data_IF_410447358841
#
_entry.id   IF_410447358841
#
_cell.length_a   1.000
_cell.length_b   1.000
_cell.length_c   1.000
_cell.angle_alpha   90.00
_cell.angle_beta   90.00
_cell.angle_gamma   90.00
#
_symmetry.space_group_name_H-M   'P 1'
#
loop_
_entity.id
_entity.type
_entity.pdbx_description
1 polymer ?
#
# COMPACT_ATOMS: atom_id res chain seq x y z
N UNK A 1 3.11 5.81 33.79
CA UNK A 1 2.52 5.32 32.58
C UNK A 1 1.69 4.17 32.55
N UNK A 2 0.54 3.50 32.86
CA UNK A 2 0.10 2.74 33.18
C UNK A 2 -0.06 1.62 32.61
N UNK A 3 1.00 0.32 32.75
CA UNK A 3 1.74 -0.95 32.14
C UNK A 3 0.81 -2.14 31.79
N UNK A 4 -0.19 -1.85 32.39
CA UNK A 4 -1.46 -3.12 32.62
C UNK A 4 -2.40 -2.63 31.50
N UNK A 5 -2.92 -1.13 31.17
CA UNK A 5 -3.46 -0.88 29.61
C UNK A 5 -3.29 -1.67 28.44
N UNK A 6 -1.33 -1.70 28.55
CA UNK A 6 -0.81 -2.18 27.37
C UNK A 6 -0.69 -3.51 27.35
N UNK A 7 -1.19 -4.41 28.54
CA UNK A 7 -1.40 -5.68 28.87
C UNK A 7 -2.22 -6.82 28.37
N UNK A 8 -3.38 -5.57 27.39
CA UNK A 8 -4.34 -6.35 27.31
C UNK A 8 -4.66 -5.81 26.10
N UNK A 9 -6.01 -6.68 25.53
CA UNK A 9 -6.22 -6.62 24.09
C UNK A 9 -7.20 -5.45 24.06
N UNK A 10 -7.22 -4.73 25.06
CA UNK A 10 -8.10 -3.01 24.89
C UNK A 10 -7.54 -1.88 24.22
N UNK A 11 -6.24 -2.31 24.40
CA UNK A 11 -4.99 -1.04 23.91
C UNK A 11 -5.50 0.00 22.88
N UNK A 12 -6.06 0.80 22.84
CA UNK A 12 -6.13 2.08 21.71
C UNK A 12 -5.18 2.58 21.02
N UNK A 13 -5.51 3.08 19.56
CA UNK A 13 -4.67 3.84 19.01
C UNK A 13 -4.43 5.12 19.40
N UNK A 14 -5.16 5.82 20.42
CA UNK A 14 -4.74 7.10 21.00
C UNK A 14 -3.79 7.18 22.23
N UNK A 15 -4.15 5.62 23.00
CA UNK A 15 -3.03 5.62 24.11
C UNK A 15 -1.97 4.57 23.44
N UNK A 16 -1.40 4.22 22.36
CA UNK A 16 -0.28 3.78 21.51
C UNK A 16 0.39 5.23 20.97
N UNK A 17 -0.60 5.88 20.22
CA UNK A 17 -0.17 7.14 19.88
C UNK A 17 0.71 7.97 20.53
N UNK A 18 0.05 8.16 21.90
CA UNK A 18 0.52 9.23 23.40
C UNK A 18 2.12 8.59 23.76
N UNK A 19 2.38 7.35 23.13
CA UNK A 19 3.83 6.99 24.06
C UNK A 19 4.46 7.03 22.76
N UNK A 20 4.39 6.96 21.68
CA UNK A 20 5.08 7.09 20.43
C UNK A 20 6.45 8.34 20.17
N UNK A 21 7.45 8.55 20.28
CA UNK A 21 8.35 9.79 20.01
C UNK A 21 8.33 10.38 18.89
N UNK A 22 7.09 9.55 17.40
CA UNK A 22 6.92 9.98 16.12
C UNK A 22 5.94 10.11 15.68
N UNK A 23 5.48 10.99 15.17
CA UNK A 23 4.27 11.09 14.44
C UNK A 23 3.98 10.11 13.20
N UNK A 24 2.95 9.02 13.63
CA UNK A 24 2.98 7.97 12.35
C UNK A 24 1.89 8.21 11.53
N UNK A 25 1.87 7.76 10.28
CA UNK A 25 0.34 7.48 9.87
C UNK A 25 -0.82 7.08 10.33
N UNK A 26 -2.01 6.88 10.18
CA UNK A 26 -2.91 6.11 11.02
C UNK A 26 -3.24 4.37 10.30
N UNK A 27 -2.61 4.47 9.38
CA UNK A 27 -2.43 3.14 9.03
C UNK A 27 -1.25 2.28 9.52
N UNK A 28 -0.14 2.76 10.03
CA UNK A 28 1.26 2.70 10.30
C UNK A 28 0.54 2.34 12.05
N UNK A 29 -0.20 2.99 13.02
CA UNK A 29 -0.94 3.16 14.34
C UNK A 29 -1.32 1.87 14.49
N UNK A 30 -2.51 1.60 13.20
CA UNK A 30 -3.40 0.44 13.15
C UNK A 30 -2.88 -1.05 13.23
N UNK A 31 -1.46 -0.82 11.94
CA UNK A 31 -0.26 -1.97 12.02
C UNK A 31 -0.09 -2.33 13.40
N UNK A 32 0.93 -1.64 14.16
CA UNK A 32 1.42 -1.51 15.37
C UNK A 32 0.41 -1.95 16.19
N UNK A 33 -0.32 -1.12 16.82
CA UNK A 33 -1.46 -1.99 17.47
C UNK A 33 -1.47 -3.23 17.37
N UNK A 34 -2.20 -3.86 16.67
CA UNK A 34 -2.46 -5.12 16.26
C UNK A 34 -0.67 -5.86 16.17
N UNK A 35 0.33 -5.80 16.01
CA UNK A 35 1.46 -6.04 15.65
C UNK A 35 1.97 -6.32 17.56
N UNK A 36 1.44 -5.80 18.17
CA UNK A 36 1.65 -5.58 19.54
C UNK A 36 0.72 -6.44 20.68
N UNK A 37 -0.60 -6.62 20.11
CA UNK A 37 -1.34 -7.37 20.89
C UNK A 37 -1.42 -8.70 20.22
N UNK A 38 -0.53 -8.93 19.60
CA UNK A 38 -0.42 -10.05 18.68
C UNK A 38 0.57 -10.87 19.37
N UNK A 39 1.48 -9.71 20.07
CA UNK A 39 2.75 -10.20 20.65
C UNK A 39 2.27 -10.54 22.50
N UNK A 40 1.20 -10.03 22.55
CA UNK A 40 0.86 -9.67 24.38
C UNK A 40 0.43 -11.56 24.57
N UNK A 41 -0.58 -10.97 23.55
CA UNK A 41 -1.58 -12.86 23.31
C UNK A 41 -0.12 -13.52 23.45
N UNK A 42 0.61 -13.63 22.60
CA UNK A 42 1.61 -14.92 22.52
C UNK A 42 2.58 -14.75 24.11
N UNK A 43 2.83 -14.08 24.57
CA UNK A 43 3.38 -14.25 25.77
C UNK A 43 2.64 -14.60 27.12
N UNK A 44 1.03 -14.50 27.47
CA UNK A 44 0.18 -14.88 27.22
C UNK A 44 0.57 -16.17 27.55
N UNK A 45 -0.06 -16.99 26.10
CA UNK A 45 -0.11 -18.34 25.94
C UNK A 45 1.28 -18.83 26.40
N UNK A 46 2.02 -18.20 26.50
CA UNK A 46 3.60 -19.14 26.92
C UNK A 46 3.92 -18.88 28.05
N UNK A 47 3.29 -18.10 29.05
CA UNK A 47 3.17 -17.54 30.39
C UNK A 47 4.90 -16.81 30.79
N UNK A 48 4.80 -16.17 29.39
CA UNK A 48 6.18 -14.86 29.94
C UNK A 48 5.67 -13.52 29.90
N UNK A 49 6.59 -12.48 30.21
CA UNK A 49 6.36 -11.26 30.28
C UNK A 49 6.47 -10.46 28.46
N UNK A 50 5.42 -10.14 28.28
CA UNK A 50 5.55 -9.15 27.08
C UNK A 50 6.49 -8.12 27.20
N UNK A 51 6.26 -7.22 28.56
CA UNK A 51 7.06 -5.95 28.78
C UNK A 51 7.71 -6.27 30.47
N UNK A 52 9.38 -5.50 30.53
CA UNK A 52 9.89 -5.99 29.44
C UNK A 52 9.79 -7.47 28.76
N UNK A 53 10.07 -7.89 28.01
CA UNK A 53 9.82 -9.16 27.38
C UNK A 53 11.52 -9.53 27.19
N UNK A 54 12.12 -10.94 27.37
CA UNK A 54 13.40 -11.55 27.45
C UNK A 54 13.33 -11.75 25.66
N UNK A 55 14.76 -11.75 25.51
CA UNK A 55 15.42 -12.03 24.32
C UNK A 55 14.97 -13.19 23.84
N UNK A 56 14.68 -14.26 24.37
CA UNK A 56 14.14 -15.76 24.09
C UNK A 56 12.73 -15.70 23.52
N UNK A 57 11.48 -14.80 24.28
CA UNK A 57 10.26 -14.70 23.73
C UNK A 57 10.17 -13.99 22.74
N UNK A 58 10.83 -13.14 22.35
CA UNK A 58 11.26 -12.35 21.17
C UNK A 58 11.46 -13.22 19.92
N UNK A 59 12.34 -14.26 20.34
CA UNK A 59 13.46 -15.37 19.09
C UNK A 59 11.79 -16.29 18.84
N UNK A 60 11.60 -16.84 19.80
CA UNK A 60 10.28 -17.55 19.88
C UNK A 60 9.13 -17.30 19.45
N UNK A 61 8.80 -15.89 19.53
CA UNK A 61 7.68 -15.22 18.69
C UNK A 61 7.90 -14.95 16.90
N UNK A 62 9.10 -14.83 16.94
CA UNK A 62 9.75 -14.29 15.23
C UNK A 62 9.77 -15.31 14.40
N UNK A 63 10.25 -16.71 15.03
CA UNK A 63 10.38 -18.10 14.31
C UNK A 63 8.83 -18.40 14.46
N UNK A 64 8.03 -18.26 15.23
CA UNK A 64 6.98 -19.15 15.26
C UNK A 64 5.75 -17.68 13.74
N UNK A 65 6.22 -16.80 13.83
CA UNK A 65 5.92 -15.81 12.77
C UNK A 65 6.03 -16.13 11.48
N UNK A 66 7.47 -16.69 11.50
CA UNK A 66 7.91 -16.82 10.35
C UNK A 66 7.43 -18.18 9.83
N UNK A 67 6.67 -18.79 10.05
CA UNK A 67 5.86 -19.70 9.04
C UNK A 67 4.60 -19.43 8.73
N UNK A 68 4.08 -18.63 8.95
CA UNK A 68 2.82 -17.96 8.09
C UNK A 68 2.96 -16.65 7.74
N UNK A 69 3.61 -15.59 8.17
CA UNK A 69 3.77 -14.03 7.71
C UNK A 69 5.02 -13.68 6.89
N UNK A 70 5.34 -12.67 6.25
CA UNK A 70 5.92 -12.60 5.47
C UNK A 70 7.14 -11.90 6.50
N UNK A 71 8.26 -11.46 5.57
CA UNK A 71 9.64 -11.07 6.32
C UNK A 71 8.96 -9.79 6.43
N UNK A 72 8.55 -8.91 5.70
CA UNK A 72 8.49 -7.54 6.15
C UNK A 72 7.23 -7.20 7.20
N UNK A 73 6.64 -8.29 7.37
CA UNK A 73 5.39 -8.35 8.94
C UNK A 73 6.00 -8.45 10.10
N UNK A 74 6.80 -9.54 9.95
CA UNK A 74 7.83 -9.65 11.40
C UNK A 74 8.77 -8.49 11.81
N UNK A 75 9.33 -8.05 10.17
CA UNK A 75 10.43 -6.69 10.78
C UNK A 75 9.04 -5.48 11.45
N UNK A 76 7.89 -5.33 10.86
CA UNK A 76 7.47 -4.35 11.53
C UNK A 76 6.93 -4.66 12.37
N UNK A 77 6.57 -5.81 13.06
CA UNK A 77 6.04 -6.49 14.49
C UNK A 77 7.33 -6.29 15.48
N UNK A 78 8.73 -6.26 15.10
CA UNK A 78 9.44 -5.96 15.61
C UNK A 78 10.09 -4.54 16.01
N UNK A 79 9.53 -3.45 14.89
CA UNK A 79 9.84 -2.48 15.23
C UNK A 79 8.33 -1.85 16.22
N UNK A 80 7.31 -2.05 16.34
CA UNK A 80 6.22 -2.19 17.14
C UNK A 80 6.89 -2.27 19.05
N UNK A 81 7.02 -4.09 18.79
CA UNK A 81 7.61 -4.42 20.22
C UNK A 81 9.14 -3.29 20.63
N UNK A 82 9.94 -3.01 19.46
CA UNK A 82 10.79 -2.20 20.37
C UNK A 82 10.62 -0.36 20.55
N UNK A 83 9.20 0.27 20.12
CA UNK A 83 8.89 1.45 20.33
C UNK A 83 8.04 0.88 21.26
N UNK A 84 7.38 -0.10 21.66
CA UNK A 84 6.94 -0.07 23.33
C UNK A 84 7.72 -0.02 24.02
N UNK A 85 9.10 -0.84 24.39
CA UNK A 85 9.91 -0.98 25.19
C UNK A 85 10.47 0.11 25.51
N UNK A 86 10.90 1.08 24.37
CA UNK A 86 11.78 2.45 24.56
C UNK A 86 10.67 3.24 24.80
N UNK A 87 9.43 3.32 25.05
CA UNK A 87 8.23 4.04 25.57
C UNK A 87 8.35 4.03 27.30
N UNK A 88 8.16 2.76 27.47
CA UNK A 88 8.44 2.22 28.98
C UNK A 88 10.37 2.37 29.58
N UNK A 89 10.96 2.83 28.38
CA UNK A 89 12.41 2.89 29.38
C UNK A 89 12.92 1.91 29.47
N UNK A 90 12.38 0.55 28.70
CA UNK A 90 13.20 -0.75 29.19
C UNK A 90 14.44 -0.69 28.01
N UNK A 91 15.22 -1.62 28.20
CA UNK A 91 16.29 -2.12 27.17
C UNK A 91 15.46 -2.77 26.26
N UNK A 92 15.94 -2.59 24.89
CA UNK A 92 15.16 -3.09 23.35
C UNK A 92 15.68 -4.40 23.39
N UNK A 93 14.71 -5.32 23.67
CA UNK A 93 15.43 -6.77 23.44
C UNK A 93 15.46 -7.52 21.90
N UNK A 94 14.89 -6.29 20.98
CA UNK A 94 14.86 -6.68 19.75
C UNK A 94 16.31 -6.25 19.06
N UNK A 95 16.83 -5.67 19.59
CA UNK A 95 18.54 -5.04 19.05
C UNK A 95 19.27 -6.27 19.30
N UNK A 96 18.92 -7.53 20.40
CA UNK A 96 19.98 -8.38 20.72
C UNK A 96 20.48 -9.31 19.50
N UNK A 97 21.90 -9.25 20.07
CA UNK A 97 22.49 -9.95 18.63
C UNK A 97 21.68 -11.49 18.12
N UNK A 98 21.05 -12.28 19.15
CA UNK A 98 20.45 -13.99 19.10
C UNK A 98 18.89 -13.16 17.98
N UNK A 99 17.98 -12.35 18.50
CA UNK A 99 17.07 -11.64 17.42
C UNK A 99 17.68 -11.57 16.27
N UNK A 100 18.79 -10.71 16.21
CA UNK A 100 19.48 -10.53 14.99
C UNK A 100 19.79 -11.63 13.77
N UNK A 101 20.17 -12.53 14.80
CA UNK A 101 20.79 -13.72 13.88
C UNK A 101 19.59 -15.00 13.80
N UNK A 102 18.24 -14.70 14.33
CA UNK A 102 17.12 -15.25 13.92
C UNK A 102 16.12 -14.65 13.05
N UNK A 103 16.52 -13.19 12.95
CA UNK A 103 16.01 -12.39 11.77
C UNK A 103 16.79 -12.74 10.71
N UNK A 104 18.10 -13.09 10.66
CA UNK A 104 19.13 -13.39 9.47
C UNK A 104 18.50 -14.88 8.87
N UNK A 105 18.76 -15.82 9.76
CA UNK A 105 18.41 -17.39 9.14
C UNK A 105 17.09 -17.00 8.49
N UNK A 106 15.40 -16.29 8.96
CA UNK A 106 14.33 -16.88 8.34
C UNK A 106 14.56 -15.66 6.88
N UNK A 107 15.53 -14.44 7.18
CA UNK A 107 15.90 -13.89 5.37
C UNK A 107 15.95 -14.71 4.63
N UNK A 108 17.02 -15.47 4.89
CA UNK A 108 17.72 -16.82 4.22
C UNK A 108 16.85 -17.55 3.59
N UNK A 109 15.59 -18.47 4.53
CA UNK A 109 14.90 -19.41 4.13
C UNK A 109 13.55 -18.63 3.94
N UNK A 110 13.41 -17.27 3.56
CA UNK A 110 12.42 -16.66 2.73
C UNK A 110 12.67 -16.12 1.58
N UNK A 111 13.59 -16.40 1.18
CA UNK A 111 14.53 -15.27 -0.08
C UNK A 111 13.34 -15.66 -1.18
N UNK A 112 13.14 -16.86 -1.48
CA UNK A 112 12.53 -17.45 -2.24
C UNK A 112 10.62 -17.20 -2.46
N UNK A 113 10.05 -16.58 -1.17
CA UNK A 113 8.63 -16.10 -1.23
C UNK A 113 8.08 -15.06 -1.78
N UNK A 114 9.02 -14.38 -2.19
CA UNK A 114 8.68 -13.09 -2.79
C UNK A 114 8.59 -13.12 -4.32
N UNK A 115 7.01 -13.18 -4.27
CA UNK A 115 6.62 -13.05 -5.99
C UNK A 115 6.08 -11.32 -6.10
N UNK A 116 6.75 -10.90 -7.54
CA UNK A 116 6.15 -10.08 -7.37
C UNK A 116 5.20 -9.58 -7.93
N UNK A 117 4.28 -8.33 -7.29
CA UNK A 117 2.64 -8.01 -8.08
C UNK A 117 2.92 -8.21 -9.77
N UNK A 118 1.92 -8.85 -10.25
CA UNK A 118 1.65 -8.51 -11.79
C UNK A 118 0.71 -7.69 -11.97
N UNK A 119 1.39 -6.89 -13.09
CA UNK A 119 0.94 -5.42 -13.48
C UNK A 119 -0.71 -5.79 -14.52
N UNK A 120 -1.24 -5.36 -14.46
CA UNK A 120 -2.39 -5.03 -15.70
C UNK A 120 -1.70 -4.29 -16.82
N UNK A 121 -2.09 -5.14 -18.05
CA UNK A 121 -0.95 -4.06 -19.57
C UNK A 121 -2.45 -3.69 -20.12
N UNK A 122 -1.80 -2.54 -21.30
CA UNK A 122 -2.60 -1.65 -22.07
C UNK A 122 -3.89 -2.71 -22.48
N UNK A 123 -3.29 -3.71 -22.85
CA UNK A 123 -4.20 -4.79 -23.64
C UNK A 123 -5.03 -5.45 -22.71
N UNK A 124 -4.96 -5.76 -21.97
CA UNK A 124 -5.89 -6.01 -20.87
C UNK A 124 -6.67 -4.90 -20.41
N UNK A 125 -6.45 -4.17 -20.36
CA UNK A 125 -7.31 -2.62 -20.55
C UNK A 125 -8.02 -2.47 -21.71
N UNK A 126 -7.53 -2.21 -22.61
CA UNK A 126 -8.29 -2.40 -24.02
C UNK A 126 -9.21 -3.30 -24.00
N UNK A 127 -9.36 -4.78 -23.72
CA UNK A 127 -10.23 -5.63 -23.17
C UNK A 127 -11.17 -5.20 -22.72
N UNK A 128 -10.86 -4.92 -21.40
CA UNK A 128 -12.05 -4.08 -20.24
C UNK A 128 -12.82 -3.58 -20.88
N UNK A 129 -12.33 -2.01 -21.18
CA UNK A 129 -12.90 -1.22 -21.96
C UNK A 129 -13.80 -1.74 -22.89
N UNK A 130 -13.68 -2.23 -24.05
CA UNK A 130 -14.51 -3.57 -24.97
C UNK A 130 -15.93 -3.86 -24.04
N UNK A 131 -15.32 -4.48 -23.58
CA UNK A 131 -16.51 -5.35 -22.78
C UNK A 131 -17.83 -4.39 -22.01
N UNK A 132 -17.29 -3.40 -21.15
CA UNK A 132 -17.58 -2.54 -20.40
C UNK A 132 -17.97 -1.27 -20.97
N UNK A 133 -17.46 -1.06 -22.19
CA UNK A 133 -18.15 0.34 -22.63
C UNK A 133 -19.72 1.19 -22.89
N UNK A 134 -20.76 -0.09 -23.39
CA UNK A 134 -21.55 0.25 -23.70
C UNK A 134 -22.16 0.08 -21.95
N UNK A 135 -21.70 -0.26 -20.47
CA UNK A 135 -22.45 -0.44 -19.75
C UNK A 135 -22.76 0.64 -19.07
N UNK A 136 -24.08 0.79 -18.60
CA UNK A 136 -25.21 1.93 -17.62
C UNK A 136 -24.61 1.93 -16.29
N UNK A 137 -24.04 0.68 -15.44
CA UNK A 137 -24.32 0.19 -14.01
C UNK A 137 -23.05 1.14 -13.97
N UNK A 138 -23.18 2.14 -12.46
CA UNK A 138 -22.53 3.20 -11.93
C UNK A 138 -20.87 2.57 -11.73
N UNK A 139 -20.87 0.92 -11.17
CA UNK A 139 -19.93 0.27 -10.95
C UNK A 139 -18.78 -0.59 -11.83
N UNK A 140 -19.02 -0.21 -13.07
CA UNK A 140 -18.50 -0.52 -14.34
C UNK A 140 -17.59 0.48 -14.59
N UNK A 141 -18.67 1.79 -15.07
CA UNK A 141 -18.06 2.86 -15.45
C UNK A 141 -16.79 3.72 -14.39
N UNK A 142 -17.01 3.35 -12.88
CA UNK A 142 -16.14 3.62 -11.42
C UNK A 142 -14.72 2.87 -12.28
N UNK A 143 -14.98 1.56 -12.29
CA UNK A 143 -14.02 0.79 -12.15
C UNK A 143 -12.83 1.01 -13.54
N UNK A 144 -13.96 0.71 -14.70
CA UNK A 144 -13.14 1.36 -16.11
C UNK A 144 -12.22 2.57 -15.99
N UNK A 145 -12.88 4.13 -15.28
CA UNK A 145 -12.10 4.93 -14.75
C UNK A 145 -11.25 4.86 -14.21
N UNK A 146 -11.04 3.72 -13.17
CA UNK A 146 -10.19 4.00 -11.90
C UNK A 146 -9.16 3.21 -12.19
N UNK A 147 -9.34 2.13 -13.35
CA UNK A 147 -8.08 0.90 -14.08
C UNK A 147 -7.22 2.48 -14.79
N UNK A 148 -8.26 2.52 -15.76
CA UNK A 148 -7.30 3.58 -16.69
C UNK A 148 -6.66 4.85 -15.92
N UNK A 149 -7.22 5.57 -15.41
CA UNK A 149 -6.42 6.47 -14.64
C UNK A 149 -5.20 6.19 -13.92
N UNK A 150 -5.31 5.06 -12.52
CA UNK A 150 -4.16 4.73 -11.95
C UNK A 150 -2.93 4.15 -13.11
N UNK A 151 -3.41 3.52 -14.36
CA UNK A 151 -2.43 3.23 -14.81
C UNK A 151 -1.76 4.50 -15.91
N UNK A 152 -2.40 5.73 -16.12
CA UNK A 152 -1.57 6.47 -17.20
C UNK A 152 -0.99 7.52 -15.79
N UNK A 153 -1.42 7.81 -14.53
CA UNK A 153 -0.80 8.55 -14.00
C UNK A 153 0.26 7.91 -13.04
N UNK A 154 0.47 6.73 -12.89
CA UNK A 154 0.98 5.30 -12.30
C UNK A 154 0.55 6.03 -10.88
N UNK A 155 -0.29 5.95 -10.32
CA UNK A 155 -1.01 6.10 -9.10
C UNK A 155 -1.13 5.32 -7.95
N UNK A 156 -0.52 5.57 -6.65
CA UNK A 156 -0.93 4.74 -5.69
C UNK A 156 -2.34 4.87 -5.42
N UNK A 157 -2.90 3.50 -4.37
CA UNK A 157 -4.18 3.31 -3.79
C UNK A 157 -4.31 4.87 -2.78
N UNK A 158 -3.69 5.12 -2.10
CA UNK A 158 -3.92 6.53 -1.27
C UNK A 158 -3.65 7.87 -2.26
N UNK A 159 -2.99 7.55 -2.81
CA UNK A 159 -2.77 9.02 -4.72
C UNK A 159 -4.37 8.97 -4.88
N UNK A 160 -5.12 7.76 -5.52
CA UNK A 160 -6.40 8.11 -5.73
C UNK A 160 -7.59 7.73 -4.34
N UNK A 161 -7.23 7.24 -3.75
CA UNK A 161 -8.43 7.76 -2.67
C UNK A 161 -8.55 9.05 -2.05
N UNK A 162 -7.47 9.82 -1.74
CA UNK A 162 -7.69 10.98 -1.52
C UNK A 162 -8.09 12.01 -2.67
N UNK A 163 -8.02 11.83 -4.38
CA UNK A 163 -8.57 12.74 -5.26
C UNK A 163 -9.62 13.35 -4.77
N UNK A 164 -9.84 14.73 -5.02
CA UNK A 164 -11.06 15.19 -4.79
C UNK A 164 -11.63 15.55 -6.47
N UNK A 165 -12.88 16.33 -6.21
CA UNK A 165 -13.64 16.85 -7.59
C UNK A 165 -12.94 18.09 -7.90
N UNK A 166 -12.52 19.18 -7.19
CA UNK A 166 -11.36 19.93 -7.33
C UNK A 166 -10.38 19.69 -7.91
N UNK A 167 -9.77 18.56 -7.69
CA UNK A 167 -8.43 18.56 -8.05
C UNK A 167 -8.31 18.40 -9.65
N UNK A 168 -9.69 17.74 -10.44
CA UNK A 168 -9.80 17.58 -12.04
C UNK A 168 -10.33 18.79 -12.30
N UNK A 169 -9.99 19.16 -13.57
CA UNK A 169 -10.26 20.39 -14.60
C UNK A 169 -10.56 19.79 -15.72
N UNK A 170 -11.05 20.31 -16.58
CA UNK A 170 -11.08 19.99 -18.41
C UNK A 170 -11.34 21.65 -18.58
N UNK A 171 -10.52 21.66 -19.86
CA UNK A 171 -10.54 22.52 -21.02
C UNK A 171 -11.67 22.69 -22.10
N UNK A 172 -12.05 23.67 -23.37
CA UNK A 172 -12.75 23.56 -24.16
C UNK A 172 -13.25 22.33 -24.65
N UNK A 173 -11.83 21.89 -25.06
CA UNK A 173 -11.80 20.59 -25.86
C UNK A 173 -12.26 19.02 -24.81
N UNK A 174 -12.47 19.33 -23.57
CA UNK A 174 -13.10 18.36 -22.68
C UNK A 174 -11.76 17.62 -22.24
N UNK A 175 -10.49 17.66 -22.44
CA UNK A 175 -9.12 17.58 -22.03
C UNK A 175 -8.83 17.57 -20.65
N UNK A 176 -8.63 16.78 -19.78
CA UNK A 176 -8.65 16.46 -18.87
C UNK A 176 -7.03 16.96 -18.25
N UNK A 177 -7.20 17.56 -16.89
CA UNK A 177 -5.62 18.01 -16.02
C UNK A 177 -6.22 17.27 -14.17
N UNK A 178 -5.39 16.47 -13.77
CA UNK A 178 -5.21 16.08 -12.12
C UNK A 178 -4.04 16.97 -11.67
N UNK A 179 -4.70 17.47 -10.50
CA UNK A 179 -3.43 18.61 -9.76
C UNK A 179 -3.39 17.26 -8.49
N UNK A 180 -2.22 17.28 -8.14
CA UNK A 180 -1.92 16.58 -7.10
C UNK A 180 -0.51 17.98 -6.18
N UNK A 181 -1.18 17.93 -5.64
CA UNK A 181 -0.42 19.01 -4.16
C UNK A 181 0.07 20.16 -5.14
N UNK A 182 1.31 20.25 -5.83
CA UNK A 182 1.65 21.44 -6.54
C UNK A 182 1.69 21.39 -8.02
N UNK A 183 1.78 20.25 -8.46
CA UNK A 183 1.72 19.53 -9.72
C UNK A 183 0.62 19.30 -10.26
N UNK A 184 0.58 19.26 -12.15
CA UNK A 184 -0.32 19.45 -12.55
C UNK A 184 -0.27 18.30 -13.88
N UNK A 185 -0.93 17.38 -13.84
CA UNK A 185 -0.77 16.08 -14.72
C UNK A 185 -2.02 15.94 -15.93
N UNK A 186 -1.70 16.06 -17.18
CA UNK A 186 -2.48 16.49 -18.41
C UNK A 186 -2.86 14.92 -18.80
N UNK A 187 -4.47 14.81 -18.67
CA UNK A 187 -4.69 13.41 -19.20
C UNK A 187 -4.90 13.48 -20.89
N UNK A 188 -4.38 11.85 -21.06
CA UNK A 188 -5.06 11.47 -22.40
C UNK A 188 -6.41 11.86 -22.79
N UNK A 189 -6.88 11.84 -24.15
CA UNK A 189 -8.23 12.20 -24.21
C UNK A 189 -9.72 10.83 -23.96
N UNK A 190 -8.84 9.55 -23.58
CA UNK A 190 -9.53 8.47 -23.52
C UNK A 190 -9.80 8.49 -21.95
N UNK A 191 -8.54 8.90 -20.81
CA UNK A 191 -9.09 9.60 -19.85
C UNK A 191 -10.15 10.22 -19.06
N UNK A 192 -9.83 11.63 -20.07
CA UNK A 192 -10.77 12.48 -19.85
C UNK A 192 -12.16 12.04 -20.16
N UNK A 193 -11.91 11.14 -21.46
CA UNK A 193 -13.37 10.92 -21.47
C UNK A 193 -14.28 9.93 -20.46
N UNK A 194 -13.46 9.11 -19.87
CA UNK A 194 -13.88 8.28 -18.69
C UNK A 194 -14.40 8.98 -17.24
N UNK A 195 -13.18 10.00 -17.28
CA UNK A 195 -13.65 10.37 -16.35
C UNK A 195 -14.88 11.18 -16.25
N UNK A 196 -14.99 12.23 -17.34
CA UNK A 196 -16.38 12.67 -17.79
C UNK A 196 -17.86 12.03 -17.78
N UNK A 197 -17.41 10.91 -18.15
CA UNK A 197 -19.00 9.33 -17.90
C UNK A 197 -18.70 9.79 -16.52
N UNK A 198 -18.47 9.03 -15.41
CA UNK A 198 -18.22 8.96 -14.46
C UNK A 198 -18.63 10.13 -13.82
N UNK A 199 -18.04 11.20 -13.78
CA UNK A 199 -18.65 12.16 -13.14
C UNK A 199 -19.89 12.74 -13.27
N UNK A 200 -20.33 12.35 -14.77
CA UNK A 200 -21.75 12.26 -15.28
C UNK A 200 -23.09 11.66 -14.64
N UNK A 201 -22.42 10.35 -15.10
CA UNK A 201 -23.22 9.36 -14.25
C UNK A 201 -23.41 9.09 -12.82
N UNK A 202 -22.30 9.21 -11.93
CA UNK A 202 -22.13 9.58 -10.43
C UNK A 202 -22.95 10.66 -9.72
N UNK A 203 -23.33 12.01 -10.55
CA UNK A 203 -23.79 13.12 -10.03
C UNK A 203 -23.48 13.78 -8.95
N UNK A 204 -21.66 13.57 -8.94
CA UNK A 204 -20.31 14.13 -8.12
C UNK A 204 -20.14 15.35 -7.91
N UNK A 205 -20.45 16.30 -7.36
CA UNK A 205 -20.42 17.88 -7.63
C UNK A 205 -19.22 18.18 -6.71
N UNK A 206 -18.71 17.72 -5.56
CA UNK A 206 -17.41 17.90 -5.02
C UNK A 206 -17.25 16.53 -3.59
N UNK A 207 -16.21 17.25 -2.78
CA UNK A 207 -15.47 16.01 -2.06
C UNK A 207 -14.83 14.91 -3.04
N UNK A 208 -14.85 13.89 -2.34
CA UNK A 208 -13.64 12.92 -3.19
C UNK A 208 -14.50 12.69 -4.69
N UNK A 209 -13.46 12.36 -5.63
CA UNK A 209 -13.51 11.87 -7.03
C UNK A 209 -14.51 10.68 -7.25
N UNK A 210 -13.43 9.84 -6.36
CA UNK A 210 -13.87 7.73 -6.56
C UNK A 210 -14.41 8.20 -4.68
N UNK A 211 -15.74 7.34 -4.79
CA UNK A 211 -16.46 7.29 -3.40
C UNK A 211 -16.60 6.06 -3.17
N UNK A 212 -17.20 5.45 -1.99
CA UNK A 212 -17.57 4.06 -1.45
C UNK A 212 -18.96 3.77 -1.98
N UNK A 213 -19.35 2.72 -2.43
CA UNK A 213 -20.41 2.28 -2.73
C UNK A 213 -21.29 1.26 -2.35
N UNK A 214 -22.09 0.68 -2.12
CA UNK A 214 -22.55 -0.27 -1.62
C UNK A 214 -23.21 -1.36 -2.84
N UNK A 215 -23.87 -2.36 -2.73
CA UNK A 215 -24.06 -3.64 -3.13
C UNK A 215 -25.31 -3.19 -4.33
N UNK A 216 -26.10 -2.30 -3.70
CA UNK A 216 -26.95 -1.63 -4.73
C UNK A 216 -26.97 -0.25 -5.41
N UNK A 217 -25.59 -0.08 -5.30
CA UNK A 217 -24.65 1.04 -6.17
C UNK A 217 -24.84 2.50 -5.68
N UNK A 218 -25.61 2.41 -4.18
CA UNK A 218 -25.52 3.83 -3.68
C UNK A 218 -24.18 4.49 -3.24
N UNK A 219 -23.67 5.61 -3.51
CA UNK A 219 -22.60 6.10 -3.14
C UNK A 219 -22.73 6.85 -1.63
N UNK A 220 -21.95 6.64 -1.49
CA UNK A 220 -21.22 7.66 0.46
C UNK A 220 -20.83 8.81 0.02
N UNK A 221 -21.20 9.66 1.22
CA UNK A 221 -19.76 10.66 1.36
C UNK A 221 -18.31 10.36 1.34
N UNK A 222 -17.97 8.93 2.00
CA UNK A 222 -16.81 8.21 2.14
C UNK A 222 -15.93 8.82 1.02
N UNK A 223 -14.64 8.05 0.53
CA UNK A 223 -13.98 7.80 0.23
C UNK A 223 -13.80 6.38 -0.46
N UNK A 224 -13.07 5.71 -1.37
CA UNK A 224 -12.71 4.30 -1.14
C UNK A 224 -11.44 4.15 0.06
N UNK A 225 -11.99 3.01 0.26
CA UNK A 225 -11.02 2.47 1.23
C UNK A 225 -9.98 0.98 0.72
N UNK A 226 -8.77 0.55 1.25
CA UNK A 226 -8.12 -0.26 0.92
C UNK A 226 -9.05 -1.37 0.10
N UNK A 227 -9.70 -1.89 0.95
CA UNK A 227 -10.68 -3.03 0.70
C UNK A 227 -11.04 -2.90 -0.97
N UNK A 228 -12.21 -2.00 -0.99
CA UNK A 228 -12.85 -1.37 -1.93
C UNK A 228 -12.15 -1.48 -3.34
N UNK A 229 -10.63 -0.81 -3.40
CA UNK A 229 -9.44 -0.27 -4.05
C UNK A 229 -9.10 -2.32 -4.53
N UNK A 230 -8.67 -2.80 -3.76
CA UNK A 230 -8.85 -4.30 -3.87
C UNK A 230 -9.57 -4.89 -4.44
N UNK A 231 -11.05 -5.14 -4.32
CA UNK A 231 -12.01 -5.51 -4.84
C UNK A 231 -12.54 -5.59 -6.46
N UNK A 232 -11.91 -4.12 -6.20
CA UNK A 232 -12.12 -3.11 -8.09
C UNK A 232 -10.85 -3.84 -8.88
N UNK A 233 -9.86 -3.86 -8.22
CA UNK A 233 -8.94 -4.62 -9.04
C UNK A 233 -9.35 -6.45 -9.13
N UNK A 234 -9.99 -7.06 -8.21
CA UNK A 234 -10.32 -8.44 -8.11
C UNK A 234 -11.25 -8.82 -9.30
N UNK A 235 -12.51 -8.17 -9.34
CA UNK A 235 -12.94 -7.80 -10.52
C UNK A 235 -12.47 -7.40 -12.51
N UNK A 236 -11.84 -7.00 -11.57
CA UNK A 236 -10.20 -7.09 -13.61
C UNK A 236 -10.14 -8.43 -13.77
N UNK A 237 -9.69 -9.07 -12.63
CA UNK A 237 -9.32 -10.41 -12.88
C UNK A 237 -10.20 -11.59 -13.55
N UNK A 238 -11.76 -11.35 -12.58
CA UNK A 238 -12.70 -12.24 -13.42
C UNK A 238 -13.28 -11.79 -14.58
N UNK A 239 -13.47 -10.46 -14.88
CA UNK A 239 -13.82 -10.06 -16.52
C UNK A 239 -12.73 -10.63 -17.44
N UNK A 240 -11.29 -10.07 -16.93
CA UNK A 240 -10.32 -11.64 -18.07
C UNK A 240 -10.28 -12.68 -18.10
N UNK A 241 -10.94 -13.01 -16.98
CA UNK A 241 -10.56 -14.39 -16.31
C UNK A 241 -8.90 -14.85 -16.32
N UNK A 242 -8.64 -14.13 -15.74
CA UNK A 242 -7.13 -13.95 -15.37
C UNK A 242 -6.91 -14.64 -14.02
N UNK A 243 -5.70 -15.39 -14.13
CA UNK A 243 -5.35 -16.46 -12.81
C UNK A 243 -4.74 -15.88 -12.01
N UNK A 244 -3.90 -14.50 -12.36
CA UNK A 244 -3.07 -14.03 -10.99
C UNK A 244 -3.48 -12.86 -10.46
N UNK A 245 -3.86 -12.52 -9.14
CA UNK A 245 -4.87 -11.66 -8.75
C UNK A 245 -4.11 -10.23 -8.83
N UNK A 246 -4.71 -9.40 -9.53
CA UNK A 246 -4.29 -8.27 -9.17
C UNK A 246 -4.61 -7.62 -8.33
N UNK A 247 -3.89 -6.40 -7.69
CA UNK A 247 -3.85 -5.74 -6.55
C UNK A 247 -4.19 -3.86 -6.74
N UNK A 248 -4.27 -2.96 -6.03
CA UNK A 248 -4.32 -1.89 -6.67
C UNK A 248 -2.77 -1.68 -6.47
N UNK A 249 -1.83 -2.54 -6.52
CA UNK A 249 -0.34 -1.69 -7.14
C UNK A 249 0.00 -2.57 -8.91
N UNK A 250 -1.23 -3.34 -9.37
CA UNK A 250 -1.10 -3.85 -10.64
C UNK A 250 -1.29 -2.55 -11.69
N UNK A 251 -1.69 -1.74 -11.56
CA UNK A 251 -1.84 -0.44 -12.51
C UNK A 251 -0.28 -0.11 -12.28
N UNK A 252 0.22 0.38 -11.44
CA UNK A 252 1.66 0.80 -11.24
C UNK A 252 2.39 0.24 -11.68
N UNK A 253 2.33 -1.31 -11.39
CA UNK A 253 3.67 -2.22 -12.07
C UNK A 253 3.40 -2.25 -13.96
N UNK A 254 1.66 -2.34 -13.95
CA UNK A 254 2.19 -2.78 -15.83
C UNK A 254 2.57 -1.47 -16.43
N UNK A 255 2.02 -0.29 -16.11
CA UNK A 255 2.23 1.64 -16.84
C UNK A 255 3.96 1.46 -16.55
N UNK A 256 4.70 0.96 -15.19
CA UNK A 256 6.30 0.88 -15.44
C UNK A 256 6.47 0.20 -16.15
N UNK A 257 6.35 -1.14 -16.55
CA UNK A 257 6.76 -2.22 -17.22
C UNK A 257 6.55 -1.39 -19.17
N UNK A 258 5.26 -0.89 -19.20
CA UNK A 258 5.19 -0.36 -20.39
C UNK A 258 5.82 0.82 -20.86
N UNK A 259 6.13 1.71 -19.95
CA UNK A 259 6.86 2.62 -20.24
C UNK A 259 8.77 2.21 -20.53
N UNK A 260 9.27 1.56 -19.54
CA UNK A 260 10.64 0.98 -19.92
C UNK A 260 10.29 0.46 -21.36
N UNK A 261 9.37 -0.45 -21.51
CA UNK A 261 9.56 -0.96 -23.51
C UNK A 261 9.02 -0.57 -24.53
N UNK A 262 8.94 1.30 -24.05
CA UNK A 262 8.86 2.51 -25.07
C UNK A 262 9.93 2.98 -24.55
N UNK A 263 11.24 2.64 -24.17
CA UNK A 263 12.05 3.24 -23.79
C UNK A 263 12.43 4.26 -23.23
N UNK A 264 11.62 4.65 -22.14
CA UNK A 264 11.91 5.68 -21.03
C UNK A 264 13.13 4.94 -20.23
N UNK A 265 13.93 6.10 -19.78
CA UNK A 265 14.99 6.23 -18.37
C UNK A 265 14.44 5.64 -17.11
N UNK A 266 14.78 5.16 -16.62
CA UNK A 266 14.39 4.67 -14.98
C UNK A 266 14.31 6.30 -13.98
N UNK A 267 15.22 7.19 -14.50
CA UNK A 267 14.60 8.27 -13.91
C UNK A 267 13.64 8.97 -13.96
N UNK A 268 13.22 9.03 -16.10
CA UNK A 268 11.70 9.54 -15.99
C UNK A 268 10.90 8.71 -15.65
N UNK A 269 10.70 7.68 -15.69
CA UNK A 269 9.85 6.64 -14.69
C UNK A 269 9.96 6.98 -13.36
N UNK A 270 10.97 7.32 -12.78
CA UNK A 270 10.99 7.20 -11.34
C UNK A 270 10.35 8.68 -11.26
N UNK A 271 10.07 9.62 -11.79
CA UNK A 271 9.88 11.03 -11.56
C UNK A 271 7.87 10.95 -11.89
N UNK A 272 7.61 10.54 -13.00
CA UNK A 272 6.12 10.17 -13.64
C UNK A 272 5.44 9.01 -12.27
N UNK A 273 6.05 8.16 -12.09
CA UNK A 273 5.79 7.45 -10.90
C UNK A 273 5.74 8.58 -9.59
N UNK A 274 6.37 9.65 -9.17
CA UNK A 274 6.75 9.76 -7.59
C UNK A 274 7.13 9.04 -6.95
N UNK A 275 8.31 8.09 -7.47
CA UNK A 275 9.09 7.19 -6.44
C UNK A 275 10.15 7.97 -6.16
N UNK A 276 9.92 8.07 -4.47
CA UNK A 276 11.68 8.69 -3.35
C UNK A 276 12.96 8.11 -4.16
N UNK A 277 12.82 7.28 -4.84
CA UNK A 277 13.91 6.05 -4.96
C UNK A 277 13.57 5.11 -6.05
N UNK A 278 14.45 4.86 -6.76
CA UNK A 278 14.75 3.95 -8.65
C UNK A 278 14.68 2.61 -8.02
N UNK A 279 15.01 2.41 -6.42
CA UNK A 279 14.72 0.88 -5.92
C UNK A 279 13.17 0.25 -6.46
N UNK A 280 11.97 1.03 -6.26
CA UNK A 280 10.92 0.41 -6.48
C UNK A 280 10.78 0.38 -8.57
N UNK A 281 10.93 0.99 -9.10
CA UNK A 281 10.94 1.26 -10.79
C UNK A 281 12.13 -0.06 -11.36
N UNK A 282 13.13 -0.12 -10.96
CA UNK A 282 13.92 -1.13 -11.07
C UNK A 282 13.23 -2.31 -10.72
N UNK A 283 13.00 -2.65 -9.26
CA UNK A 283 12.29 -3.73 -9.21
C UNK A 283 11.80 -4.39 -9.98
N UNK A 284 10.53 -3.55 -10.30
CA UNK A 284 9.00 -3.60 -11.68
C UNK A 284 9.69 -4.07 -13.17
N UNK A 285 10.89 -3.68 -13.07
CA UNK A 285 11.09 -3.71 -14.91
C UNK A 285 12.35 -4.96 -14.60
N UNK A 286 12.07 -5.46 -13.64
CA UNK A 286 13.31 -7.00 -13.38
C UNK A 286 14.68 -6.39 -13.12
N UNK A 287 14.73 -5.29 -12.71
CA UNK A 287 16.56 -4.92 -12.55
C UNK A 287 16.31 -4.87 -10.80
N UNK A 288 16.51 -6.64 -10.78
CA UNK A 288 16.28 -6.89 -9.18
C UNK A 288 17.72 -6.16 -8.54
N UNK A 289 18.68 -6.89 -9.21
CA UNK A 289 19.70 -6.63 -8.48
C UNK A 289 20.53 -4.93 -8.13
N UNK A 290 19.78 -4.20 -9.05
CA UNK A 290 19.78 -2.69 -8.78
C UNK A 290 18.93 -1.93 -8.01
N UNK A 291 17.46 -2.57 -8.17
CA UNK A 291 16.80 -2.38 -7.02
C UNK A 291 17.23 -2.63 -5.33
N UNK A 292 18.00 -4.09 -5.60
CA UNK A 292 18.26 -4.53 -3.96
C UNK A 292 19.28 -3.18 -3.69
N UNK A 293 20.26 -2.79 -4.19
CA UNK A 293 21.55 -2.25 -4.27
C UNK A 293 20.80 -0.53 -3.43
N UNK A 294 20.08 0.11 -4.37
CA UNK A 294 19.25 1.50 -3.97
C UNK A 294 18.39 1.20 -2.94
N UNK A 295 18.26 0.02 -2.28
CA UNK A 295 17.71 -0.08 -1.36
C UNK A 295 18.36 0.20 -0.26
N UNK A 296 19.28 -0.76 -0.23
CA UNK A 296 20.58 -0.34 0.98
C UNK A 296 21.20 1.19 1.12
N UNK A 297 21.31 1.58 0.20
CA UNK A 297 21.56 3.14 0.00
C UNK A 297 20.59 3.99 0.89
N UNK A 298 19.41 3.71 0.72
CA UNK A 298 18.36 4.23 1.14
C UNK A 298 18.02 4.19 2.92
N UNK A 299 18.08 2.95 2.91
CA UNK A 299 17.84 2.19 4.26
C UNK A 299 19.22 2.77 5.53
N UNK A 300 20.16 3.11 4.86
CA UNK A 300 21.21 3.72 5.27
C UNK A 300 21.34 5.30 5.60
N UNK A 301 20.67 5.76 4.90
CA UNK A 301 20.52 7.19 4.81
C UNK A 301 19.36 7.83 6.10
N UNK A 302 18.65 6.51 6.34
CA UNK A 302 17.29 6.56 7.32
C UNK A 302 17.50 6.24 8.62
N UNK A 303 18.70 5.94 9.00
CA UNK A 303 18.89 5.47 10.29
C UNK A 303 20.22 6.32 10.60
N UNK A 304 19.45 7.42 11.14
CA UNK A 304 20.28 8.93 12.17
C UNK A 304 20.40 7.83 13.51
N UNK A 305 21.74 7.72 14.18
CA UNK A 305 21.89 7.20 15.34
C UNK A 305 20.91 7.41 16.66
#
# INVERSE_FOLDING_TARGET
MNTVTFLNDELTIQELQSILKKDYSDNSLVSFKNDWVNFVHFCQLHQVNALPASTTAIRIFIEKQAKEKKMSSIRRSLISISHIHIAFEFKDPTKNAQVKASLGSIRLAKKDDSKQTEGITSQMLKKLEYQLSESVELKDIRDLAIWHLMFELLLKRGELRDLKVTDVSFNDEGLGLIKMKEYYYPLSIKISQLLTRWLEASQILEGYLFRSMDRHENLSLNHLNDSSIYRIFRRANILLNHTVNFSGLSARVGATKELSKKGYSIQEIQEMGRWISPAMPNQYIGQTKRSEEQKKIFQTKKSPI
#
